data_IF_362945140902
#
_entry.id   IF_362945140902
#
_cell.length_a   1.000
_cell.length_b   1.000
_cell.length_c   1.000
_cell.angle_alpha   90.00
_cell.angle_beta   90.00
_cell.angle_gamma   90.00
#
_symmetry.space_group_name_H-M   'P 1'
#
loop_
_entity.id
_entity.type
_entity.pdbx_description
1 polymer ?
#
# COMPACT_ATOMS: atom_id res chain seq x y z
N UNK A 1 12.41 23.71 -8.76
CA UNK A 1 12.21 22.63 -9.38
C UNK A 1 11.92 22.60 -10.59
N UNK A 2 11.98 21.94 -11.35
CA UNK A 2 12.00 21.86 -12.96
C UNK A 2 10.91 20.91 -13.29
N UNK A 3 9.82 21.18 -14.23
CA UNK A 3 8.58 20.50 -14.35
C UNK A 3 8.80 20.26 -15.63
N UNK A 4 8.15 19.24 -16.49
CA UNK A 4 7.95 18.27 -17.34
C UNK A 4 6.57 17.82 -17.70
N UNK A 5 6.04 18.50 -18.82
CA UNK A 5 5.01 18.07 -19.25
C UNK A 5 5.00 17.43 -20.81
N UNK A 6 6.23 16.69 -20.57
CA UNK A 6 6.35 15.56 -21.55
C UNK A 6 6.59 14.36 -20.96
N UNK A 7 6.93 13.02 -21.35
CA UNK A 7 7.81 12.10 -20.96
C UNK A 7 9.17 12.11 -20.78
N UNK A 8 9.87 11.40 -19.68
CA UNK A 8 11.52 11.48 -19.14
C UNK A 8 11.70 10.62 -18.96
N UNK A 9 13.04 10.27 -19.85
CA UNK A 9 14.05 9.23 -19.23
C UNK A 9 15.13 9.73 -18.70
N UNK A 10 15.06 8.67 -17.81
CA UNK A 10 16.25 8.78 -16.44
C UNK A 10 17.26 7.59 -16.50
N UNK A 11 18.45 8.41 -17.09
CA UNK A 11 19.95 8.03 -17.52
C UNK A 11 20.45 7.42 -16.78
N UNK A 12 20.95 5.77 -16.22
CA UNK A 12 21.73 5.67 -15.43
C UNK A 12 21.30 6.11 -13.60
N UNK A 13 19.55 6.35 -13.60
CA UNK A 13 19.57 6.72 -11.96
C UNK A 13 19.76 8.35 -11.88
N UNK A 14 20.38 8.99 -12.68
CA UNK A 14 20.94 10.67 -12.72
C UNK A 14 20.48 11.94 -13.82
N UNK A 15 20.53 11.06 -14.67
CA UNK A 15 19.93 12.02 -15.64
C UNK A 15 19.20 12.69 -16.54
N UNK A 16 18.36 13.79 -16.13
CA UNK A 16 16.77 13.38 -16.93
C UNK A 16 17.03 13.51 -18.16
N UNK A 17 15.94 13.19 -18.84
CA UNK A 17 16.03 13.90 -20.72
C UNK A 17 14.78 13.39 -21.06
N UNK A 18 13.98 15.11 -21.65
CA UNK A 18 12.84 14.83 -21.82
C UNK A 18 12.75 13.77 -23.20
N UNK A 19 11.70 13.46 -23.84
CA UNK A 19 11.03 12.51 -24.54
C UNK A 19 11.68 13.18 -25.61
N UNK A 20 10.98 14.64 -26.25
CA UNK A 20 11.66 15.40 -27.65
C UNK A 20 12.72 15.81 -27.76
N UNK A 21 13.98 15.53 -26.80
CA UNK A 21 15.01 15.83 -26.71
C UNK A 21 16.10 14.60 -26.98
N UNK A 22 15.64 13.05 -26.67
CA UNK A 22 16.11 11.91 -26.46
C UNK A 22 16.48 11.17 -28.31
N UNK A 23 17.44 11.49 -28.03
CA UNK A 23 18.02 10.44 -29.24
C UNK A 23 18.71 9.34 -28.75
N UNK A 24 17.30 8.11 -28.33
CA UNK A 24 17.94 6.70 -27.85
C UNK A 24 17.55 5.33 -28.98
N UNK A 25 18.27 4.81 -28.81
CA UNK A 25 18.10 3.46 -29.62
C UNK A 25 16.58 2.80 -29.06
N UNK A 26 16.30 3.18 -27.74
CA UNK A 26 14.69 2.62 -27.27
C UNK A 26 13.90 3.30 -27.37
N UNK A 27 12.80 2.43 -27.24
CA UNK A 27 11.40 2.95 -27.86
C UNK A 27 10.87 3.07 -26.72
N UNK A 28 9.63 4.10 -26.33
CA UNK A 28 9.28 4.48 -25.10
C UNK A 28 8.80 3.35 -24.13
N UNK A 29 8.00 2.36 -25.10
CA UNK A 29 7.65 0.94 -25.02
C UNK A 29 8.43 0.04 -24.10
N UNK A 30 9.33 -0.15 -24.79
CA UNK A 30 10.47 -0.66 -23.91
C UNK A 30 11.64 0.03 -22.91
N UNK A 31 11.70 1.13 -22.57
CA UNK A 31 11.86 2.20 -21.86
C UNK A 31 11.00 1.72 -20.42
N UNK A 32 9.94 1.85 -20.83
CA UNK A 32 8.59 1.96 -19.75
C UNK A 32 8.89 0.85 -19.09
N UNK A 33 9.52 -0.60 -19.57
CA UNK A 33 9.15 -1.70 -19.19
C UNK A 33 10.63 -2.16 -18.40
N UNK A 34 11.62 -1.23 -18.71
CA UNK A 34 12.73 -1.27 -17.69
C UNK A 34 12.53 -0.63 -16.44
N UNK A 35 11.20 -0.22 -15.66
CA UNK A 35 10.83 0.17 -14.60
C UNK A 35 11.14 -0.32 -13.63
N UNK A 36 11.34 0.48 -12.25
CA UNK A 36 11.37 -0.45 -11.01
C UNK A 36 9.48 -0.94 -10.65
N UNK A 37 8.71 -0.21 -11.66
CA UNK A 37 7.36 -0.21 -11.36
C UNK A 37 6.83 -0.78 -12.20
N UNK A 38 7.12 -0.99 -13.65
CA UNK A 38 6.75 -2.31 -14.52
C UNK A 38 7.18 -3.49 -13.60
N UNK A 39 8.05 -3.94 -12.99
CA UNK A 39 8.61 -4.84 -12.99
C UNK A 39 7.85 -5.68 -11.73
N UNK A 40 7.61 -4.74 -11.04
CA UNK A 40 7.26 -4.46 -9.81
C UNK A 40 5.20 -5.35 -10.02
N UNK A 41 4.77 -4.53 -10.80
CA UNK A 41 3.08 -4.84 -11.45
C UNK A 41 3.12 -6.33 -12.22
N UNK A 42 4.19 -6.46 -12.92
CA UNK A 42 4.52 -7.20 -13.93
C UNK A 42 4.42 -8.43 -12.86
N UNK A 43 5.29 -8.94 -12.09
CA UNK A 43 5.36 -9.99 -11.00
C UNK A 43 4.21 -10.16 -10.14
N UNK A 44 2.65 -9.45 -9.84
CA UNK A 44 1.96 -9.52 -8.59
C UNK A 44 0.96 -9.40 -9.92
N UNK A 45 1.02 -9.28 -10.95
CA UNK A 45 0.06 -9.52 -12.47
C UNK A 45 -0.34 -11.39 -12.66
N UNK A 46 -1.75 -11.32 -12.28
CA UNK A 46 -2.43 -12.59 -12.45
C UNK A 46 -3.01 -12.71 -13.65
N UNK A 47 -3.29 -11.72 -14.24
CA UNK A 47 -4.10 -11.77 -15.46
C UNK A 47 -3.47 -12.58 -16.65
N UNK A 48 -1.97 -12.20 -16.49
CA UNK A 48 -1.05 -11.99 -17.82
C UNK A 48 -0.99 -10.90 -19.22
N UNK A 49 -2.03 -10.50 -18.86
CA UNK A 49 -2.25 -9.21 -19.70
C UNK A 49 -1.69 -7.74 -18.57
N UNK A 50 -0.95 -6.68 -19.19
CA UNK A 50 -0.59 -5.88 -18.79
C UNK A 50 -1.16 -4.22 -19.18
N UNK A 51 -2.22 -4.85 -19.65
CA UNK A 51 -3.12 -4.01 -20.72
C UNK A 51 -4.27 -4.02 -19.01
N UNK A 52 -4.64 -4.89 -18.76
CA UNK A 52 -5.44 -5.04 -17.52
C UNK A 52 -5.20 -6.09 -16.78
N UNK A 53 -4.70 -5.01 -15.72
CA UNK A 53 -4.07 -5.74 -14.13
C UNK A 53 -4.84 -6.53 -13.49
N UNK A 54 -4.65 -7.76 -12.97
CA UNK A 54 -5.38 -8.46 -11.83
C UNK A 54 -4.39 -8.64 -11.12
N UNK A 55 -4.05 -7.79 -9.73
CA UNK A 55 -2.96 -7.48 -8.97
C UNK A 55 -3.38 -8.25 -7.79
N UNK A 56 -2.45 -9.05 -7.35
CA UNK A 56 -2.13 -9.71 -6.08
C UNK A 56 -1.55 -9.60 -4.86
N UNK A 57 -1.64 -8.55 -3.74
CA UNK A 57 -1.34 -7.74 -2.87
C UNK A 57 -0.49 -8.81 -2.25
N UNK A 58 0.33 -8.75 -1.66
CA UNK A 58 1.40 -9.24 -1.12
C UNK A 58 0.75 -9.34 0.98
N UNK A 59 0.47 -7.85 1.08
CA UNK A 59 0.18 -7.57 2.54
C UNK A 59 -1.03 -7.00 2.52
N UNK A 60 -2.05 -6.34 3.61
CA UNK A 60 -2.58 -5.42 3.47
C UNK A 60 -2.31 -4.80 5.47
N UNK A 61 -2.93 -3.47 5.20
CA UNK A 61 -2.87 -2.51 6.29
C UNK A 61 -3.80 -1.45 6.40
N UNK A 62 -4.29 -1.71 7.29
CA UNK A 62 -5.34 -0.64 7.58
C UNK A 62 -5.38 0.04 9.04
N UNK A 63 -6.43 1.18 9.20
CA UNK A 63 -6.46 2.14 10.66
C UNK A 63 -7.94 1.85 11.51
N UNK A 64 -8.10 2.20 12.18
CA UNK A 64 -9.23 2.13 13.22
C UNK A 64 -10.18 2.38 12.46
N UNK A 65 -9.92 3.51 12.47
CA UNK A 65 -11.39 4.37 11.23
C UNK A 65 -11.55 3.42 9.42
N UNK A 66 -11.14 2.42 9.62
CA UNK A 66 -11.54 1.98 7.83
C UNK A 66 -11.64 0.73 8.21
N UNK A 67 -10.47 -0.57 9.28
CA UNK A 67 -10.87 -1.24 9.30
C UNK A 67 -12.33 -2.34 9.77
N UNK A 68 -13.00 -1.33 10.43
CA UNK A 68 -14.24 -1.75 11.11
C UNK A 68 -15.39 -2.42 9.89
N UNK A 69 -15.42 -1.17 8.88
CA UNK A 69 -16.18 -1.00 8.11
C UNK A 69 -15.58 -2.28 6.83
N UNK A 70 -14.52 -2.15 6.73
CA UNK A 70 -13.97 -3.11 5.47
C UNK A 70 -13.72 -4.62 6.02
N UNK A 71 -13.94 -4.92 7.64
CA UNK A 71 -14.26 -6.49 8.05
C UNK A 71 -15.41 -6.97 8.26
N UNK A 72 -16.73 -5.98 8.89
CA UNK A 72 -17.51 -6.09 8.50
C UNK A 72 -18.38 -6.63 7.20
N UNK A 73 -18.18 -5.82 6.17
CA UNK A 73 -18.29 -6.08 4.95
C UNK A 73 -18.23 -7.80 4.41
N UNK A 74 -16.35 -7.56 4.82
CA UNK A 74 -15.74 -8.91 4.28
C UNK A 74 -16.43 -10.40 4.97
N UNK A 75 -16.97 -9.69 5.85
CA UNK A 75 -18.04 -11.10 7.23
C UNK A 75 -19.12 -11.26 6.22
N UNK A 76 -20.03 -10.54 6.06
CA UNK A 76 -20.87 -10.24 5.18
C UNK A 76 -20.96 -11.29 3.91
N UNK A 77 -19.33 -11.38 3.58
CA UNK A 77 -19.19 -11.80 1.86
C UNK A 77 -18.42 -13.21 2.56
N UNK A 78 -18.77 -13.96 3.83
CA UNK A 78 -18.03 -15.16 4.32
C UNK A 78 -16.73 -15.24 4.66
N UNK A 79 -16.17 -13.93 5.65
CA UNK A 79 -14.96 -14.27 5.65
C UNK A 79 -14.33 -15.03 6.39
N UNK A 80 -13.90 -16.31 6.44
CA UNK A 80 -13.07 -17.38 7.34
C UNK A 80 -11.93 -17.25 8.03
N UNK A 81 -11.34 -16.07 7.01
CA UNK A 81 -9.73 -15.87 7.25
C UNK A 81 -8.99 -15.11 6.69
N UNK A 82 -8.21 -13.95 6.99
CA UNK A 82 -7.31 -12.77 6.36
C UNK A 82 -7.07 -13.70 5.24
N UNK A 83 -7.31 -13.37 3.65
CA UNK A 83 -6.15 -14.39 2.86
C UNK A 83 -4.88 -13.93 2.74
N UNK A 84 -4.20 -12.72 2.99
CA UNK A 84 -2.48 -12.63 3.29
C UNK A 84 -2.88 -11.44 3.97
N UNK A 85 -1.53 -11.46 4.78
CA UNK A 85 -1.19 -11.03 6.28
C UNK A 85 -2.04 -9.72 6.29
N UNK A 86 -3.12 -9.75 6.73
CA UNK A 86 -2.95 -8.27 7.51
C UNK A 86 -2.90 -7.69 8.84
N UNK A 87 -2.95 -6.32 9.12
CA UNK A 87 -2.31 -5.46 10.03
C UNK A 87 -3.10 -4.60 10.21
N UNK A 88 -3.53 -4.42 11.43
CA UNK A 88 -4.68 -3.57 11.87
C UNK A 88 -4.34 -2.95 13.09
N UNK A 89 -4.42 -1.16 12.36
CA UNK A 89 -3.26 -0.72 13.04
C UNK A 89 -4.75 0.72 13.86
N UNK A 90 -4.20 0.65 15.51
CA UNK A 90 -4.98 1.69 16.29
C UNK A 90 -4.05 3.34 16.17
N UNK A 91 -4.12 3.64 15.32
CA UNK A 91 -3.60 5.11 15.15
C UNK A 91 -3.87 6.60 14.69
N UNK A 92 -5.23 6.10 13.96
CA UNK A 92 -6.11 7.14 13.86
C UNK A 92 -6.67 7.79 14.68
N UNK A 93 -7.39 7.19 15.81
CA UNK A 93 -8.60 7.25 17.06
C UNK A 93 -7.49 7.23 18.05
N UNK A 94 -6.26 7.17 18.07
CA UNK A 94 -5.71 6.49 19.54
C UNK A 94 -5.76 7.36 20.55
N UNK A 95 -6.53 8.47 20.54
CA UNK A 95 -7.07 9.18 21.58
C UNK A 95 -7.63 8.64 22.81
N UNK A 96 -7.17 7.54 23.21
CA UNK A 96 -8.01 6.56 24.14
C UNK A 96 -8.03 7.34 25.47
N UNK A 97 -7.24 8.73 25.71
CA UNK A 97 -7.63 9.05 27.18
C UNK A 97 -8.36 10.14 27.13
N UNK A 98 -9.21 10.10 25.42
CA UNK A 98 -10.01 11.37 25.57
C UNK A 98 -11.68 10.70 25.64
N UNK A 99 -11.48 9.52 26.35
CA UNK A 99 -13.22 9.02 26.95
C UNK A 99 -14.03 8.75 26.21
N UNK A 100 -13.64 8.56 25.16
CA UNK A 100 -14.74 7.52 23.94
C UNK A 100 -14.85 6.47 23.21
N UNK A 101 -15.87 6.08 23.95
CA UNK A 101 -15.53 4.63 23.82
C UNK A 101 -16.29 4.22 22.05
N UNK A 102 -16.50 4.66 21.49
CA UNK A 102 -16.99 3.87 20.33
C UNK A 102 -15.48 3.75 19.89
N UNK A 103 -14.44 4.38 20.30
CA UNK A 103 -12.81 4.30 19.39
C UNK A 103 -12.33 3.50 20.47
N UNK A 104 -12.80 2.71 21.62
CA UNK A 104 -12.37 1.86 22.38
C UNK A 104 -13.21 0.67 22.13
N UNK A 105 -14.58 0.41 21.44
CA UNK A 105 -15.10 -0.21 20.51
C UNK A 105 -14.22 -0.89 19.58
N UNK A 106 -13.39 0.01 18.68
CA UNK A 106 -13.08 0.14 17.42
C UNK A 106 -11.69 -0.74 17.89
N UNK A 107 -11.00 -0.37 18.69
CA UNK A 107 -9.83 -0.79 19.37
C UNK A 107 -10.21 -2.66 19.18
N UNK A 108 -11.00 -3.00 20.22
CA UNK A 108 -11.63 -4.11 20.95
C UNK A 108 -12.08 -5.18 19.46
N UNK A 109 -12.89 -4.23 18.77
CA UNK A 109 -12.94 -5.07 17.66
C UNK A 109 -11.98 -5.36 16.44
N UNK A 110 -10.94 -4.63 16.74
CA UNK A 110 -9.80 -4.99 16.03
C UNK A 110 -9.06 -5.77 16.43
N UNK A 111 -8.58 -5.80 17.75
CA UNK A 111 -8.16 -6.97 18.53
C UNK A 111 -8.98 -8.50 18.59
N UNK A 112 -10.22 -8.77 18.39
CA UNK A 112 -11.07 -9.83 18.15
C UNK A 112 -10.70 -10.15 17.21
N UNK A 113 -11.01 -9.53 15.78
CA UNK A 113 -10.54 -9.67 14.40
C UNK A 113 -9.23 -10.27 14.25
N UNK A 114 -8.46 -9.71 15.12
CA UNK A 114 -6.83 -10.11 14.71
C UNK A 114 -6.81 -11.61 15.07
N UNK A 115 -7.28 -11.64 16.42
CA UNK A 115 -7.43 -12.93 16.76
C UNK A 115 -8.18 -14.21 15.94
N UNK A 116 -9.45 -13.66 15.79
CA UNK A 116 -9.98 -14.42 14.67
C UNK A 116 -9.77 -15.34 13.47
N UNK A 117 -9.54 -13.96 12.61
CA UNK A 117 -9.21 -13.90 11.21
C UNK A 117 -7.77 -14.18 10.93
N UNK A 118 -6.36 -14.40 11.98
CA UNK A 118 -5.03 -14.32 11.79
C UNK A 118 -4.50 -13.24 11.31
N UNK A 119 -5.14 -12.12 11.51
CA UNK A 119 -4.28 -10.62 11.28
C UNK A 119 -3.23 -10.22 12.33
N UNK A 120 -2.57 -9.39 12.26
CA UNK A 120 -1.84 -8.65 12.91
C UNK A 120 -2.11 -7.32 13.91
N UNK A 121 -2.56 -7.71 15.05
CA UNK A 121 -3.24 -5.80 15.77
C UNK A 121 -1.51 -4.85 16.45
N UNK A 122 -1.92 -3.77 16.06
CA UNK A 122 -0.99 -2.91 16.58
C UNK A 122 -1.64 -2.04 17.14
N UNK A 123 -1.39 -1.77 18.63
CA UNK A 123 -2.32 -1.13 19.95
C UNK A 123 -2.12 0.54 19.86
N UNK A 124 -3.14 0.66 20.14
CA UNK A 124 -2.49 2.31 19.87
C UNK A 124 -1.45 3.35 20.73
N UNK A 125 -0.94 4.28 20.14
CA UNK A 125 0.24 4.95 20.61
C UNK A 125 1.44 4.30 20.33
N UNK A 126 1.52 3.19 19.38
CA UNK A 126 2.69 2.11 19.44
C UNK A 126 3.17 2.70 17.42
N UNK A 127 2.73 3.08 16.80
CA UNK A 127 2.79 3.99 15.33
C UNK A 127 1.40 3.54 14.57
N UNK A 128 1.56 4.96 13.72
CA UNK A 128 1.02 5.47 12.60
C UNK A 128 0.86 4.39 11.47
N UNK A 129 -0.10 3.86 11.08
CA UNK A 129 -0.10 3.07 10.14
C UNK A 129 1.12 3.66 8.78
N UNK A 130 1.55 3.85 8.21
CA UNK A 130 2.53 3.87 7.15
C UNK A 130 3.33 4.29 7.80
N UNK A 131 3.76 4.59 8.81
CA UNK A 131 5.28 4.34 10.02
C UNK A 131 5.41 3.06 10.00
N UNK A 132 4.60 2.03 10.13
CA UNK A 132 4.67 0.64 10.52
C UNK A 132 4.74 0.31 9.17
N UNK A 133 3.67 0.48 7.97
CA UNK A 133 3.93 -0.14 7.01
C UNK A 133 5.36 -0.25 6.14
N UNK A 134 5.69 1.21 6.55
CA UNK A 134 7.52 1.36 6.04
C UNK A 134 8.33 0.49 6.53
N UNK A 135 8.50 0.38 8.05
CA UNK A 135 9.68 0.02 8.94
C UNK A 135 9.09 -1.59 9.09
N UNK A 136 8.21 -1.79 9.23
CA UNK A 136 7.81 -3.73 9.51
C UNK A 136 7.66 -4.35 8.47
N UNK A 137 6.68 -3.81 7.48
CA UNK A 137 5.57 -4.54 5.98
C UNK A 137 6.49 -4.44 4.41
N UNK A 138 7.42 -2.71 4.36
CA UNK A 138 7.72 -2.79 3.28
C UNK A 138 9.35 -4.00 2.62
N UNK A 139 9.51 -3.99 1.86
CA UNK A 139 10.60 -5.01 1.23
C UNK A 139 10.65 -4.52 -0.42
N UNK A 140 11.88 -4.56 -0.84
CA UNK A 140 12.69 -4.81 -2.21
C UNK A 140 11.07 -5.83 -2.80
N UNK A 141 10.47 -4.88 -4.06
CA UNK A 141 9.45 -5.99 -4.89
C UNK A 141 7.83 -6.05 -4.27
N UNK A 142 7.91 -5.54 -3.12
CA UNK A 142 6.50 -5.77 -2.40
C UNK A 142 5.37 -4.89 -2.36
N UNK A 143 4.24 -5.20 -2.90
CA UNK A 143 3.33 -4.84 -2.85
C UNK A 143 2.06 -4.91 -1.41
N UNK A 144 1.96 -3.81 -0.97
CA UNK A 144 1.44 -3.31 0.02
C UNK A 144 0.11 -2.91 -0.42
N UNK A 145 -1.45 -2.84 0.46
CA UNK A 145 -2.53 -2.14 -0.37
C UNK A 145 -2.65 -1.80 1.25
N UNK A 146 -2.86 -0.22 1.77
CA UNK A 146 -3.61 0.39 2.61
C UNK A 146 -4.54 1.31 2.28
N UNK A 147 -5.85 0.79 3.04
CA UNK A 147 -6.93 1.49 3.55
C UNK A 147 -6.78 3.18 3.36
N UNK A 148 -5.80 3.66 4.03
CA UNK A 148 -5.57 5.51 4.25
C UNK A 148 -5.57 6.27 2.90
N UNK A 149 -6.22 7.00 2.86
CA UNK A 149 -5.95 8.22 1.68
C UNK A 149 -4.89 8.68 1.87
N UNK A 150 -3.99 8.56 2.82
CA UNK A 150 -2.81 9.30 2.93
C UNK A 150 -1.51 8.15 2.57
N UNK A 151 -2.06 6.66 2.06
CA UNK A 151 -1.20 5.86 1.38
C UNK A 151 -0.37 6.03 -0.03
N UNK A 152 -1.02 6.53 -0.83
CA UNK A 152 -0.47 7.21 -2.34
C UNK A 152 1.17 8.26 -1.72
N UNK A 153 0.63 9.04 -1.01
CA UNK A 153 1.70 10.02 -0.55
C UNK A 153 2.93 9.23 -0.23
N UNK A 154 2.57 8.45 1.08
CA UNK A 154 3.62 7.64 1.95
C UNK A 154 4.38 6.57 0.90
N UNK A 155 3.86 6.21 -0.70
CA UNK A 155 4.10 5.28 -1.28
C UNK A 155 5.48 5.96 -2.51
N UNK A 156 4.71 7.31 -3.00
CA UNK A 156 5.13 7.77 -3.82
C UNK A 156 6.58 8.30 -4.12
N UNK A 157 7.05 8.03 -2.48
CA UNK A 157 8.27 8.46 -1.72
C UNK A 157 8.93 7.43 -1.66
N UNK A 158 8.83 6.43 -1.13
CA UNK A 158 9.29 5.36 -0.97
C UNK A 158 9.73 4.27 -2.00
N UNK A 159 9.61 4.92 -3.73
CA UNK A 159 10.42 3.98 -4.71
C UNK A 159 11.74 4.83 -4.66
N UNK A 160 12.49 4.54 -3.96
CA UNK A 160 14.18 4.55 -3.56
C UNK A 160 14.62 3.17 -4.28
#
# INVERSE_FOLDING_TARGET
MKLYDTGVYLLNGQKIVPENQADFPVSKEEAAKSTIAYSILKAHNTSGNMEKLQIKFDKLTSHDITFVGIIQTARASGLEKFPVPYVLTNCHNSLCAVGGTINEDDHMFGLTCAKKYGGVYVPPHQAVIHQFAREMLAAGGKMILGSDSHTPVSYTHLTL
#
